data_IF_392286063714
#
_entry.id   IF_392286063714
#
_cell.length_a   1.000
_cell.length_b   1.000
_cell.length_c   1.000
_cell.angle_alpha   90.00
_cell.angle_beta   90.00
_cell.angle_gamma   90.00
#
_symmetry.space_group_name_H-M   'P 1'
#
loop_
_entity.id
_entity.type
_entity.pdbx_description
1 polymer ?
#
# COMPACT_ATOMS: atom_id res chain seq x y z
N UNK A 1 0.23 17.87 -30.46
CA UNK A 1 0.64 16.92 -30.73
C UNK A 1 -1.16 15.69 -31.33
N UNK A 2 -1.15 15.93 -32.62
CA UNK A 2 -2.75 14.94 -32.64
C UNK A 2 -2.37 14.49 -34.09
N UNK A 3 -2.65 12.93 -33.97
CA UNK A 3 -2.70 11.93 -35.23
C UNK A 3 -2.53 10.43 -34.65
N UNK A 4 -3.03 10.21 -33.55
CA UNK A 4 -4.07 8.66 -33.27
C UNK A 4 -5.10 9.28 -32.60
N UNK A 5 -6.33 8.74 -33.52
CA UNK A 5 -7.52 8.96 -33.35
C UNK A 5 -7.32 7.86 -31.81
N UNK A 6 -7.84 8.74 -30.74
CA UNK A 6 -7.63 7.59 -29.49
C UNK A 6 -8.88 6.46 -29.47
N UNK A 7 -9.73 6.35 -30.44
CA UNK A 7 -10.59 5.68 -30.61
C UNK A 7 -10.12 3.82 -30.82
N UNK A 8 -8.66 4.16 -32.03
CA UNK A 8 -8.10 3.37 -32.55
C UNK A 8 -7.45 2.49 -31.63
N UNK A 9 -6.97 3.27 -30.30
CA UNK A 9 -5.90 3.02 -29.58
C UNK A 9 -6.34 1.72 -28.22
N UNK A 10 -5.21 0.59 -28.08
CA UNK A 10 -5.72 -0.48 -27.27
C UNK A 10 -6.48 0.56 -25.90
N UNK A 11 -7.37 -0.81 -25.40
CA UNK A 11 -8.28 -0.69 -24.54
C UNK A 11 -7.90 0.21 -23.17
N UNK A 12 -6.40 -0.20 -23.01
CA UNK A 12 -5.97 0.20 -21.32
C UNK A 12 -5.24 1.90 -22.13
N UNK A 13 -4.44 2.07 -23.53
CA UNK A 13 -3.98 3.22 -23.39
C UNK A 13 -5.36 4.23 -23.54
N UNK A 14 -6.69 4.11 -23.79
CA UNK A 14 -7.78 4.56 -23.68
C UNK A 14 -7.76 4.83 -21.97
N UNK A 15 -7.86 4.27 -20.93
CA UNK A 15 -8.50 3.98 -20.17
C UNK A 15 -7.44 4.98 -19.49
N UNK A 16 -6.13 4.59 -19.78
CA UNK A 16 -5.19 5.69 -19.00
C UNK A 16 -4.81 7.26 -19.37
N UNK A 17 -5.59 7.34 -20.75
CA UNK A 17 -5.58 9.23 -21.16
C UNK A 17 -6.75 9.34 -20.38
N UNK A 18 -7.78 9.10 -20.28
CA UNK A 18 -9.29 8.74 -20.08
C UNK A 18 -9.02 9.34 -18.20
N UNK A 19 -7.96 8.81 -17.86
CA UNK A 19 -7.48 8.84 -16.44
C UNK A 19 -6.83 10.39 -16.24
N UNK A 20 -6.01 10.36 -16.79
CA UNK A 20 -5.15 11.38 -17.06
C UNK A 20 -5.87 12.52 -17.41
N UNK A 21 -6.96 12.92 -18.10
CA UNK A 21 -8.24 13.79 -18.58
C UNK A 21 -8.88 13.90 -16.92
N UNK A 22 -9.14 13.00 -16.50
CA UNK A 22 -10.03 13.28 -15.36
C UNK A 22 -9.32 13.97 -14.36
N UNK A 23 -7.63 13.62 -14.14
CA UNK A 23 -6.85 13.95 -13.15
C UNK A 23 -6.63 15.66 -13.49
N UNK A 24 -6.89 15.92 -14.88
CA UNK A 24 -6.06 17.26 -15.40
C UNK A 24 -7.82 17.62 -15.23
N UNK A 25 -8.66 17.64 -15.41
CA UNK A 25 -10.10 18.24 -14.87
C UNK A 25 -10.44 18.74 -13.41
N UNK A 26 -10.02 17.70 -12.64
CA UNK A 26 -9.82 17.98 -10.84
C UNK A 26 -9.33 19.14 -10.85
N UNK A 27 -7.81 19.09 -11.37
CA UNK A 27 -6.65 19.86 -11.11
C UNK A 27 -6.91 21.28 -11.57
N UNK A 28 -7.29 21.65 -12.50
CA UNK A 28 -8.04 22.66 -12.49
C UNK A 28 -9.04 23.73 -11.96
N UNK A 29 -10.20 22.43 -12.05
CA UNK A 29 -11.19 23.04 -10.59
C UNK A 29 -10.45 22.98 -8.96
N UNK A 30 -9.50 22.49 -9.07
CA UNK A 30 -8.92 23.24 -7.68
C UNK A 30 -7.67 24.43 -7.77
N UNK A 31 -7.67 24.63 -8.96
CA UNK A 31 -6.74 25.97 -8.69
C UNK A 31 -7.65 26.98 -9.21
N UNK A 32 -8.39 26.67 -10.57
CA UNK A 32 -9.56 27.77 -11.01
C UNK A 32 -10.49 28.21 -9.60
N UNK A 33 -10.90 27.36 -8.96
CA UNK A 33 -12.00 28.20 -7.85
C UNK A 33 -11.47 28.44 -6.52
N UNK A 34 -10.47 28.05 -5.98
CA UNK A 34 -9.46 28.59 -4.70
C UNK A 34 -9.32 29.91 -4.96
N UNK A 35 -10.07 30.79 -5.09
CA UNK A 35 -10.23 32.03 -5.18
C UNK A 35 -10.33 32.41 -3.46
N UNK A 36 -10.74 32.15 -2.68
CA UNK A 36 -11.07 32.80 -1.26
C UNK A 36 -9.88 31.63 -0.39
N UNK A 37 -10.24 32.09 0.95
CA UNK A 37 -9.67 31.52 1.58
C UNK A 37 -10.97 30.03 2.16
N UNK A 38 -11.89 30.02 2.18
CA UNK A 38 -13.39 29.45 2.14
C UNK A 38 -12.68 28.42 0.94
N UNK A 39 -12.47 28.48 0.31
CA UNK A 39 -12.59 27.55 -1.32
C UNK A 39 -11.11 26.90 -1.37
N UNK A 40 -10.03 27.69 -0.50
CA UNK A 40 -8.59 27.20 -0.30
C UNK A 40 -9.01 25.61 1.01
N UNK A 41 -10.14 25.91 2.08
CA UNK A 41 -10.23 24.70 3.48
C UNK A 41 -11.07 23.37 2.59
N UNK A 42 -12.10 24.63 1.79
CA UNK A 42 -13.35 23.20 1.09
C UNK A 42 -12.76 22.58 0.18
N UNK A 43 -11.61 23.03 -0.46
CA UNK A 43 -10.76 22.14 -2.24
C UNK A 43 -9.61 21.55 -1.46
N UNK A 44 -9.17 21.74 -0.17
CA UNK A 44 -7.71 21.61 0.25
C UNK A 44 -7.38 19.96 -0.50
N UNK A 45 -6.48 19.94 -1.33
CA UNK A 45 -5.89 19.22 -1.85
C UNK A 45 -4.34 19.10 -1.89
N UNK A 46 -3.29 18.14 -1.95
CA UNK A 46 -2.27 18.21 -2.03
C UNK A 46 -1.54 19.18 -3.45
N UNK A 47 -2.27 19.14 -4.39
CA UNK A 47 -2.08 19.53 -5.73
C UNK A 47 -2.29 21.25 -5.20
N UNK A 48 -3.40 21.40 -4.28
CA UNK A 48 -3.68 22.85 -3.85
C UNK A 48 -2.72 23.31 -2.79
N UNK A 49 -2.14 22.38 -1.99
CA UNK A 49 -0.59 22.87 -1.21
C UNK A 49 0.43 22.94 -2.18
N UNK A 50 0.87 22.13 -3.38
CA UNK A 50 2.13 22.49 -3.94
C UNK A 50 1.83 23.49 -5.42
N UNK A 51 0.75 23.90 -5.30
CA UNK A 51 0.42 24.96 -5.95
C UNK A 51 0.57 26.46 -5.48
N UNK A 52 0.10 26.06 -4.03
CA UNK A 52 0.43 27.27 -3.31
C UNK A 52 1.50 27.55 -2.47
N UNK A 53 2.66 26.67 -2.26
CA UNK A 53 3.90 26.79 -1.85
C UNK A 53 4.94 27.73 -2.44
N UNK A 54 4.90 28.73 -2.08
CA UNK A 54 5.63 30.02 -2.51
C UNK A 54 7.42 29.21 -2.83
N UNK A 55 7.79 28.31 -2.13
CA UNK A 55 9.24 27.54 -1.68
C UNK A 55 9.50 26.91 -3.27
N UNK A 56 8.28 26.20 -3.93
CA UNK A 56 8.25 26.09 -4.80
C UNK A 56 8.33 26.82 -6.21
N UNK A 57 9.43 26.71 -7.38
CA UNK A 57 9.39 27.34 -8.12
C UNK A 57 8.47 27.27 -9.56
N UNK A 58 8.08 28.25 -10.28
CA UNK A 58 6.88 27.73 -11.39
C UNK A 58 6.50 26.58 -11.84
N UNK A 59 7.58 26.10 -12.35
CA UNK A 59 7.58 24.99 -13.40
C UNK A 59 7.41 24.02 -12.46
N UNK A 60 7.47 23.69 -11.28
CA UNK A 60 6.71 22.68 -10.60
C UNK A 60 5.38 23.13 -10.43
N UNK A 61 4.55 24.33 -10.66
CA UNK A 61 3.55 24.56 -10.36
C UNK A 61 2.39 23.65 -11.86
N UNK A 62 2.98 24.20 -12.84
CA UNK A 62 2.48 23.91 -14.11
C UNK A 62 1.44 23.11 -14.26
N UNK A 63 0.53 23.05 -15.13
CA UNK A 63 -0.53 21.98 -15.22
C UNK A 63 -0.17 20.50 -15.69
N UNK A 64 0.67 20.10 -16.36
CA UNK A 64 1.16 19.37 -17.11
C UNK A 64 1.83 18.39 -15.64
N UNK A 65 2.76 19.52 -15.16
CA UNK A 65 3.59 18.74 -14.00
C UNK A 65 2.94 18.25 -12.89
N UNK A 66 1.47 19.02 -12.66
CA UNK A 66 0.54 18.84 -11.61
C UNK A 66 0.09 17.59 -11.93
N UNK A 67 -0.74 17.41 -13.54
CA UNK A 67 -1.22 16.07 -13.81
C UNK A 67 -0.38 14.85 -13.60
N UNK A 68 1.53 15.13 -14.08
CA UNK A 68 1.84 13.79 -13.14
C UNK A 68 2.18 13.35 -12.18
N UNK A 69 2.57 14.85 -11.65
CA UNK A 69 2.32 14.12 -9.79
C UNK A 69 1.16 13.70 -9.23
N UNK A 70 -0.37 14.04 -9.39
CA UNK A 70 -1.85 13.79 -9.19
C UNK A 70 -1.70 12.29 -9.61
N UNK A 71 -1.53 11.91 -10.83
CA UNK A 71 -1.78 11.14 -11.70
C UNK A 71 -0.68 9.74 -11.00
N UNK A 72 1.04 9.78 -10.65
CA UNK A 72 1.71 9.34 -9.87
C UNK A 72 0.78 8.60 -8.30
N UNK A 73 0.65 9.73 -7.91
CA UNK A 73 -0.14 9.63 -6.51
C UNK A 73 -1.14 8.51 -6.30
N UNK A 74 -2.26 9.72 -7.34
CA UNK A 74 -3.65 8.65 -7.47
C UNK A 74 -3.48 6.89 -7.06
N UNK A 75 -2.48 6.54 -8.56
CA UNK A 75 -1.94 5.11 -8.96
C UNK A 75 -1.49 4.63 -7.79
N UNK A 76 -0.22 4.86 -7.05
CA UNK A 76 0.73 4.46 -5.99
C UNK A 76 -0.38 4.45 -4.90
N UNK A 77 -0.91 5.48 -4.54
CA UNK A 77 -2.13 5.14 -3.46
C UNK A 77 -3.54 4.35 -3.40
N UNK A 78 -3.77 3.99 -4.65
CA UNK A 78 -4.73 3.22 -4.90
C UNK A 78 -4.43 1.58 -4.79
N UNK A 79 -3.47 1.21 -5.75
CA UNK A 79 -3.88 -0.04 -6.07
C UNK A 79 -3.11 -0.88 -4.83
N UNK A 80 -1.49 -0.63 -4.30
CA UNK A 80 -1.10 -0.64 -3.22
C UNK A 80 -1.79 -1.18 -2.12
N UNK A 81 -2.48 -0.16 -1.39
CA UNK A 81 -2.95 -0.51 0.08
C UNK A 81 -4.38 -0.92 -0.26
N UNK A 82 -5.24 -0.87 -1.40
CA UNK A 82 -6.28 -2.25 -1.99
C UNK A 82 -5.68 -3.47 -1.78
N UNK A 83 -4.60 -3.92 -2.56
CA UNK A 83 -3.94 -5.10 -2.73
C UNK A 83 -3.58 -5.82 -0.93
N UNK A 84 -2.37 -5.15 -0.41
CA UNK A 84 -2.45 -5.01 1.30
C UNK A 84 -4.03 -5.41 2.27
N UNK A 85 -5.18 -4.33 2.00
CA UNK A 85 -6.12 -4.78 2.89
C UNK A 85 -6.77 -5.81 2.15
N UNK A 86 -6.88 -6.15 1.14
CA UNK A 86 -7.64 -7.66 0.04
C UNK A 86 -6.74 -8.85 1.02
N UNK A 87 -5.87 -8.58 0.99
CA UNK A 87 -4.75 -10.04 1.80
C UNK A 87 -4.79 -10.22 3.08
N UNK A 88 -5.34 -9.05 3.78
CA UNK A 88 -5.79 -9.22 5.35
C UNK A 88 -6.80 -9.43 5.61
N UNK A 89 -8.12 -8.87 4.62
CA UNK A 89 -9.35 -9.07 4.71
C UNK A 89 -9.52 -10.81 4.66
N UNK A 90 -9.16 -11.32 3.76
CA UNK A 90 -9.25 -12.57 3.14
C UNK A 90 -8.46 -13.55 4.66
N UNK A 91 -7.41 -13.13 5.05
CA UNK A 91 -6.56 -13.90 5.99
C UNK A 91 -7.64 -13.79 7.71
N UNK A 92 -8.48 -12.50 7.64
CA UNK A 92 -9.51 -12.53 8.64
C UNK A 92 -10.43 -13.59 8.38
N UNK A 93 -10.87 -13.37 7.21
CA UNK A 93 -11.78 -14.31 7.35
C UNK A 93 -11.58 -15.71 7.25
N UNK A 94 -10.60 -15.77 6.67
CA UNK A 94 -10.05 -18.05 6.39
C UNK A 94 -9.12 -18.31 7.63
N UNK A 95 -8.94 -17.63 8.89
CA UNK A 95 -8.92 -17.80 9.98
C UNK A 95 -9.64 -17.32 11.17
N UNK A 96 -10.82 -17.93 11.61
CA UNK A 96 -11.28 -17.23 12.54
C UNK A 96 -10.82 -16.75 13.86
N UNK A 97 -9.30 -17.25 14.47
CA UNK A 97 -8.82 -16.81 15.55
C UNK A 97 -8.75 -15.26 15.32
N UNK A 98 -7.83 -15.46 14.40
CA UNK A 98 -7.20 -14.33 13.86
C UNK A 98 -8.49 -13.00 13.78
N UNK A 99 -9.34 -13.14 13.36
CA UNK A 99 -10.67 -12.08 13.63
C UNK A 99 -10.77 -12.24 14.92
N UNK A 100 -11.40 -13.17 15.63
CA UNK A 100 -11.54 -12.76 17.39
C UNK A 100 -10.66 -12.37 18.45
N UNK A 101 -9.38 -12.44 17.58
CA UNK A 101 -8.66 -11.42 18.47
C UNK A 101 -8.57 -10.37 18.21
N UNK A 102 -8.74 -9.67 17.25
CA UNK A 102 -8.83 -8.38 16.16
C UNK A 102 -10.11 -7.92 16.86
N UNK A 103 -11.45 -8.30 16.99
CA UNK A 103 -12.52 -8.18 17.49
C UNK A 103 -12.37 -7.65 18.81
N UNK A 104 -11.43 -8.93 19.85
CA UNK A 104 -11.24 -8.42 21.12
C UNK A 104 -10.91 -7.23 21.36
N UNK A 105 -9.94 -7.26 20.86
CA UNK A 105 -9.52 -5.77 21.07
C UNK A 105 -10.06 -3.93 20.18
N UNK A 106 -10.61 -4.79 19.23
CA UNK A 106 -11.59 -3.32 18.95
C UNK A 106 -13.01 -3.47 20.05
N UNK A 107 -13.10 -4.62 21.05
CA UNK A 107 -14.18 -4.35 21.46
C UNK A 107 -14.46 -3.37 22.96
N UNK A 108 -13.27 -3.04 23.24
CA UNK A 108 -12.48 -2.40 23.94
C UNK A 108 -13.15 -0.94 24.30
N UNK A 109 -13.48 -0.15 22.75
CA UNK A 109 -13.71 0.99 22.65
C UNK A 109 -14.25 0.72 21.52
N UNK A 110 -15.86 0.93 21.01
CA UNK A 110 -16.47 0.63 19.89
C UNK A 110 -15.92 1.75 18.51
N UNK A 111 -15.94 3.06 19.16
CA UNK A 111 -15.62 4.45 18.27
C UNK A 111 -14.14 5.16 18.81
N UNK A 112 -13.22 4.52 17.95
CA UNK A 112 -11.91 5.36 17.90
C UNK A 112 -11.03 6.19 17.10
N UNK A 113 -10.81 6.95 17.73
CA UNK A 113 -9.82 8.35 16.13
C UNK A 113 -8.82 7.55 15.55
N UNK A 114 -8.13 7.96 14.08
CA UNK A 114 -7.64 6.94 13.95
C UNK A 114 -5.91 7.09 14.64
N UNK A 115 -5.93 7.92 15.36
CA UNK A 115 -4.59 8.27 16.30
C UNK A 115 -4.78 7.03 17.43
N UNK A 116 -5.72 6.59 17.95
CA UNK A 116 -5.65 5.52 18.97
C UNK A 116 -6.21 4.09 17.91
N UNK A 117 -6.77 3.64 17.13
CA UNK A 117 -6.56 2.70 15.97
C UNK A 117 -4.96 2.12 15.99
N UNK A 118 -4.08 3.12 15.59
CA UNK A 118 -2.57 3.17 15.26
C UNK A 118 -2.05 2.76 16.60
N UNK A 119 -2.61 3.15 17.95
CA UNK A 119 -2.15 2.02 18.83
C UNK A 119 -2.29 1.27 19.56
N UNK A 120 -3.56 0.13 18.84
CA UNK A 120 -3.20 -1.18 18.63
C UNK A 120 -2.52 -1.68 18.36
N UNK A 121 -2.01 -3.03 19.06
CA UNK A 121 -0.71 -3.56 18.94
C UNK A 121 -1.30 -4.32 18.02
N UNK A 122 -2.53 -5.26 17.93
CA UNK A 122 -2.61 -6.70 17.56
C UNK A 122 -3.72 -5.70 16.29
N UNK A 123 -4.10 -4.95 15.91
CA UNK A 123 -4.47 -4.21 14.67
C UNK A 123 -3.51 -3.91 13.90
N UNK A 124 -2.45 -3.38 14.14
CA UNK A 124 -0.75 -2.73 13.69
C UNK A 124 0.01 -4.25 13.12
N UNK A 125 -0.67 -4.90 13.94
CA UNK A 125 0.30 -6.78 13.49
C UNK A 125 -0.29 -6.93 12.29
N UNK A 126 -1.50 -7.02 12.49
CA UNK A 126 -2.55 -7.50 11.07
C UNK A 126 -2.11 -6.78 10.09
N UNK A 127 -1.76 -5.48 10.08
CA UNK A 127 -1.13 -4.55 9.19
C UNK A 127 -0.33 -4.93 8.61
N UNK A 128 0.97 -5.39 9.55
CA UNK A 128 2.38 -5.71 9.05
C UNK A 128 2.81 -6.58 8.67
N UNK A 129 1.36 -7.58 9.15
CA UNK A 129 1.57 -9.19 8.42
C UNK A 129 0.78 -9.20 6.99
N UNK A 130 0.03 -8.27 6.77
CA UNK A 130 -0.13 -8.12 5.24
C UNK A 130 0.37 -7.25 4.22
N UNK A 131 1.09 -6.46 4.61
CA UNK A 131 2.17 -5.65 4.34
C UNK A 131 3.36 -6.45 3.82
N UNK A 132 3.80 -7.26 4.81
CA UNK A 132 4.77 -8.68 4.24
C UNK A 132 4.23 -9.50 3.32
N UNK A 133 3.29 -10.10 3.07
CA UNK A 133 3.18 -10.68 2.23
C UNK A 133 2.37 -10.22 0.62
N UNK A 134 1.95 -9.04 0.71
CA UNK A 134 1.65 -8.26 -0.51
C UNK A 134 3.08 -8.11 -1.10
N UNK A 135 4.25 -7.99 -0.38
CA UNK A 135 5.32 -7.81 -0.78
C UNK A 135 6.33 -6.68 -1.86
N UNK A 136 4.90 -5.86 -1.52
CA UNK A 136 5.01 -4.60 -2.27
C UNK A 136 5.18 -4.85 -3.83
N UNK A 137 6.44 -3.93 -4.36
CA UNK A 137 7.17 -3.89 -5.10
C UNK A 137 7.97 -5.36 -5.75
N UNK A 138 7.51 -6.21 -6.31
CA UNK A 138 8.18 -7.43 -6.03
C UNK A 138 9.21 -7.81 -6.86
N UNK A 139 9.37 -7.12 -8.18
CA UNK A 139 10.68 -6.86 -9.21
C UNK A 139 11.65 -6.53 -8.32
N UNK A 140 12.54 -6.17 -9.17
CA UNK A 140 13.79 -5.88 -9.27
C UNK A 140 14.14 -4.78 -9.75
N UNK A 141 13.98 -3.68 -8.51
CA UNK A 141 14.49 -2.24 -8.78
C UNK A 141 15.70 -2.18 -8.45
N UNK A 142 16.20 -2.33 -9.28
CA UNK A 142 17.99 -1.72 -9.98
C UNK A 142 18.08 -0.25 -9.61
N UNK A 143 19.32 0.25 -8.83
CA UNK A 143 19.98 1.09 -8.55
C UNK A 143 21.58 1.13 -8.89
N UNK A 144 21.88 2.36 -9.21
CA UNK A 144 23.35 2.47 -9.85
C UNK A 144 23.57 3.74 -9.63
N UNK A 145 24.89 3.73 -8.94
CA UNK A 145 24.99 5.28 -8.73
C UNK A 145 26.67 5.25 -10.26
N UNK A 146 26.40 5.82 -11.06
CA UNK A 146 27.13 5.97 -12.31
C UNK A 146 28.88 6.08 -12.14
N UNK A 147 28.81 7.20 -10.91
CA UNK A 147 29.80 7.46 -10.72
C UNK A 147 30.67 7.20 -9.59
N UNK A 148 29.97 6.55 -8.68
CA UNK A 148 30.96 5.86 -7.58
C UNK A 148 30.59 4.21 -7.41
N UNK A 149 31.53 3.78 -6.75
CA UNK A 149 31.88 2.53 -6.28
C UNK A 149 31.01 2.40 -4.91
N UNK A 150 29.92 1.54 -4.61
CA UNK A 150 29.64 1.23 -3.23
C UNK A 150 30.56 -0.09 -3.08
N UNK A 151 31.23 0.70 -1.32
CA UNK A 151 31.46 -0.25 -0.09
C UNK A 151 30.34 -1.22 0.57
N UNK A 152 30.59 -2.18 1.33
CA UNK A 152 29.44 -2.83 1.78
C UNK A 152 30.29 -3.51 2.55
N UNK A 153 30.42 -3.84 4.50
CA UNK A 153 30.83 -4.55 5.62
C UNK A 153 30.09 -5.72 5.35
N UNK A 154 30.64 -7.05 5.02
CA UNK A 154 29.75 -8.17 5.44
C UNK A 154 30.41 -9.03 6.40
N UNK A 155 30.35 -9.78 7.10
CA UNK A 155 31.58 -10.87 7.88
C UNK A 155 32.65 -10.69 8.25
N UNK A 156 32.98 -9.10 8.27
CA UNK A 156 34.12 -8.45 8.05
C UNK A 156 34.93 -8.16 7.43
N UNK A 157 34.92 -8.55 6.06
CA UNK A 157 35.02 -8.47 4.82
C UNK A 157 34.53 -7.13 4.31
N UNK A 158 35.46 -6.07 3.28
CA UNK A 158 34.61 -5.18 2.71
C UNK A 158 34.86 -5.65 1.56
N UNK A 159 33.60 -5.48 0.78
CA UNK A 159 33.48 -5.79 -0.85
C UNK A 159 33.26 -4.32 -1.26
N UNK A 160 33.38 -4.48 -2.90
CA UNK A 160 33.55 -3.17 -3.30
C UNK A 160 33.02 -3.41 -4.61
N UNK A 161 31.62 -2.80 -5.30
CA UNK A 161 30.73 -3.12 -6.01
C UNK A 161 31.25 -1.40 -6.91
N UNK A 162 31.72 -1.75 -8.30
CA UNK A 162 32.21 -0.98 -9.36
C UNK A 162 31.12 -0.55 -9.23
N UNK A 163 30.99 1.13 -9.63
CA UNK A 163 30.67 2.27 -10.17
C UNK A 163 29.77 1.95 -11.69
N UNK A 164 28.17 2.46 -11.98
CA UNK A 164 27.62 1.70 -12.42
C UNK A 164 26.84 0.58 -12.35
N UNK A 165 27.38 -0.69 -11.47
CA UNK A 165 26.61 -1.83 -11.15
C UNK A 165 25.64 -1.94 -10.70
N UNK A 166 24.44 -2.38 -11.60
CA UNK A 166 22.84 -2.53 -11.10
C UNK A 166 23.18 -3.13 -9.76
N UNK A 167 22.05 -2.64 -8.73
CA UNK A 167 21.96 -3.22 -7.61
C UNK A 167 20.59 -3.40 -7.35
N UNK A 168 19.52 -4.47 -6.95
CA UNK A 168 18.23 -4.26 -6.28
C UNK A 168 18.19 -5.65 -5.21
N UNK A 169 17.63 -4.86 -4.04
CA UNK A 169 16.99 -5.78 -3.18
C UNK A 169 15.46 -6.30 -3.91
N UNK A 170 15.29 -7.64 -3.01
CA UNK A 170 13.95 -8.56 -3.76
C UNK A 170 13.02 -8.64 -2.29
N UNK A 171 11.98 -7.84 -2.06
CA UNK A 171 11.42 -8.05 -1.08
C UNK A 171 10.99 -9.53 -0.95
N UNK A 172 10.57 -10.23 -1.89
CA UNK A 172 10.43 -11.37 -2.21
C UNK A 172 11.25 -12.24 -1.64
N UNK A 173 13.00 -12.01 -1.63
CA UNK A 173 13.76 -12.33 -1.39
C UNK A 173 13.69 -12.63 0.40
N UNK A 174 13.61 -11.30 0.55
CA UNK A 174 13.93 -11.21 2.27
C UNK A 174 12.35 -11.08 3.07
N UNK A 175 11.48 -11.33 2.63
CA UNK A 175 9.93 -11.75 3.40
C UNK A 175 10.05 -13.40 3.43
N UNK A 176 10.54 -14.03 2.53
CA UNK A 176 10.55 -15.29 2.64
C UNK A 176 11.60 -16.10 2.95
N UNK A 177 12.69 -15.44 3.97
CA UNK A 177 13.31 -15.79 4.76
C UNK A 177 13.12 -16.23 6.03
N UNK A 178 13.71 -17.68 6.14
CA UNK A 178 12.90 -18.51 7.25
C UNK A 178 13.45 -17.95 8.58
N UNK A 179 14.37 -17.69 8.94
CA UNK A 179 15.49 -17.22 9.60
C UNK A 179 14.90 -15.97 10.16
N UNK A 180 14.33 -15.23 9.31
CA UNK A 180 13.65 -14.07 9.84
C UNK A 180 11.88 -14.09 10.12
N UNK A 181 11.54 -14.79 8.73
CA UNK A 181 9.60 -15.16 8.92
C UNK A 181 9.80 -16.54 9.23
N UNK A 182 9.89 -17.49 10.06
CA UNK A 182 9.70 -18.74 10.00
C UNK A 182 8.08 -18.74 9.33
N UNK A 183 7.81 -20.26 8.91
CA UNK A 183 6.68 -20.34 8.02
C UNK A 183 6.31 -18.92 7.73
N UNK A 184 7.07 -18.84 6.42
CA UNK A 184 7.12 -17.27 5.77
C UNK A 184 5.88 -17.15 4.73
N UNK A 185 5.32 -17.68 4.64
CA UNK A 185 3.96 -18.03 3.41
C UNK A 185 2.69 -18.13 4.47
N UNK A 186 2.61 -18.26 6.07
CA UNK A 186 1.75 -18.24 6.67
C UNK A 186 1.16 -17.17 7.47
N UNK A 187 -0.29 -16.09 6.97
CA UNK A 187 -0.46 -15.42 7.79
C UNK A 187 -0.72 -15.40 8.97
N UNK A 188 0.73 -15.06 10.12
CA UNK A 188 0.74 -15.17 11.44
C UNK A 188 0.71 -13.31 12.03
N UNK A 189 0.11 -12.86 12.27
CA UNK A 189 0.16 -11.66 13.04
C UNK A 189 0.82 -11.44 14.51
N UNK A 190 1.04 -12.59 15.13
CA UNK A 190 2.05 -12.07 15.94
C UNK A 190 3.49 -12.28 16.42
N UNK A 191 3.69 -12.99 15.10
CA UNK A 191 5.32 -12.58 14.95
C UNK A 191 5.59 -10.96 15.02
N UNK A 192 4.83 -9.79 14.86
CA UNK A 192 4.90 -8.47 15.25
C UNK A 192 4.96 -7.84 16.41
N UNK A 193 4.59 -8.59 16.96
CA UNK A 193 3.99 -8.53 19.10
C UNK A 193 5.55 -8.64 19.82
N UNK A 194 5.76 -8.19 20.54
CA UNK A 194 6.88 -8.54 21.55
C UNK A 194 8.47 -8.01 21.07
N UNK A 195 9.51 -9.00 21.26
CA UNK A 195 10.67 -8.40 21.25
C UNK A 195 10.81 -9.12 19.73
N UNK A 196 10.40 -9.92 19.01
CA UNK A 196 10.56 -10.60 17.70
C UNK A 196 10.01 -9.79 16.74
N UNK A 197 8.80 -9.07 17.20
CA UNK A 197 8.41 -7.96 16.40
C UNK A 197 9.00 -7.09 15.97
N UNK A 198 10.11 -6.29 16.80
CA UNK A 198 11.14 -5.23 16.00
C UNK A 198 12.47 -5.94 15.58
N UNK A 199 12.47 -7.31 15.13
CA UNK A 199 13.37 -7.60 14.16
C UNK A 199 12.51 -7.93 13.03
N UNK A 200 11.56 -8.03 13.29
CA UNK A 200 10.40 -8.17 11.90
C UNK A 200 10.14 -7.18 11.22
N UNK A 201 10.15 -5.93 11.91
CA UNK A 201 9.53 -4.34 11.76
C UNK A 201 10.99 -3.84 10.97
N UNK A 202 12.02 -4.27 11.31
CA UNK A 202 13.33 -4.01 11.09
C UNK A 202 14.00 -4.37 9.37
N UNK A 203 13.02 -5.43 9.48
CA UNK A 203 13.31 -6.92 7.71
C UNK A 203 11.82 -6.59 7.06
N UNK A 204 11.13 -5.63 7.26
CA UNK A 204 9.97 -5.43 6.36
C UNK A 204 10.47 -4.39 5.15
N UNK A 205 10.26 -4.60 3.89
CA UNK A 205 11.06 -3.95 2.87
C UNK A 205 9.70 -3.80 1.74
N UNK A 206 8.14 -4.16 2.12
CA UNK A 206 7.56 -3.47 1.49
C UNK A 206 7.37 -2.20 0.86
N UNK A 207 7.82 -1.16 1.82
CA UNK A 207 7.80 0.17 1.73
C UNK A 207 9.20 0.92 1.18
N UNK A 208 10.38 -0.25 1.19
CA UNK A 208 11.45 -0.07 0.85
C UNK A 208 12.37 0.82 2.41
N UNK A 209 13.44 1.32 1.89
CA UNK A 209 14.42 1.95 2.64
C UNK A 209 15.31 3.01 2.71
N UNK A 210 15.68 4.28 3.19
CA UNK A 210 16.92 5.40 2.66
C UNK A 210 15.99 6.44 1.94
N UNK A 211 16.80 6.99 0.95
CA UNK A 211 16.51 8.14 0.51
C UNK A 211 14.95 8.06 -0.84
N UNK A 212 14.84 6.47 -0.94
CA UNK A 212 13.93 6.07 -1.92
C UNK A 212 12.71 5.18 -1.15
N UNK A 213 12.37 5.52 0.34
CA UNK A 213 11.10 4.83 0.81
C UNK A 213 10.14 5.56 0.22
N UNK A 214 9.17 4.64 0.30
CA UNK A 214 7.93 5.05 0.14
C UNK A 214 6.93 6.14 0.91
N UNK A 215 6.56 7.34 0.11
CA UNK A 215 6.43 8.13 0.70
C UNK A 215 4.89 8.36 1.41
N UNK A 216 3.91 7.66 0.73
CA UNK A 216 2.61 7.24 1.61
C UNK A 216 2.66 6.05 2.14
N UNK A 217 3.49 5.89 2.81
CA UNK A 217 3.77 4.89 4.05
C UNK A 217 2.72 5.31 5.13
N UNK A 218 2.55 6.50 5.53
CA UNK A 218 1.48 6.83 6.61
C UNK A 218 -0.09 7.00 5.85
N UNK A 219 0.03 6.89 5.24
CA UNK A 219 -1.68 6.90 4.20
C UNK A 219 -2.00 5.63 4.10
N UNK A 220 -1.04 4.54 3.67
CA UNK A 220 -1.56 2.64 3.67
C UNK A 220 -1.76 2.94 4.48
N UNK A 221 -0.97 2.97 5.79
CA UNK A 221 -1.14 2.59 6.89
C UNK A 221 -2.60 3.07 7.70
N UNK A 222 -2.85 4.30 7.64
CA UNK A 222 -4.03 4.53 7.71
C UNK A 222 -5.26 4.47 7.53
N UNK A 223 -5.31 3.82 5.86
CA UNK A 223 -6.05 2.88 5.02
C UNK A 223 -6.66 1.93 5.68
N UNK A 224 -5.56 0.88 5.89
CA UNK A 224 -5.41 0.10 6.25
C UNK A 224 -5.79 -0.30 7.64
N UNK A 225 -5.48 0.38 8.37
CA UNK A 225 -6.16 0.56 9.89
C UNK A 225 -7.86 1.02 10.25
N UNK A 226 -7.95 1.89 9.33
CA UNK A 226 -9.96 2.24 9.09
C UNK A 226 -10.32 1.47 8.82
N UNK A 227 -9.85 0.44 7.53
CA UNK A 227 -10.23 -0.64 6.67
C UNK A 227 -10.91 -1.74 7.78
N UNK A 228 -9.77 -2.03 8.04
CA UNK A 228 -9.60 -3.32 8.90
C UNK A 228 -10.61 -3.01 10.46
N UNK A 229 -10.61 -2.01 10.82
CA UNK A 229 -11.42 -1.96 11.93
C UNK A 229 -13.13 -2.03 11.72
N UNK A 230 -13.20 -0.99 10.42
CA UNK A 230 -14.57 -1.52 9.52
C UNK A 230 -14.90 -3.07 9.65
N UNK A 231 -14.39 -3.70 8.77
CA UNK A 231 -14.28 -4.60 7.93
C UNK A 231 -14.93 -5.58 8.90
N UNK A 232 -14.01 -5.74 10.47
CA UNK A 232 -13.92 -6.22 11.57
C UNK A 232 -15.48 -6.11 12.58
N UNK A 233 -16.09 -5.16 12.02
CA UNK A 233 -17.85 -4.66 12.59
C UNK A 233 -18.90 -5.36 11.86
N UNK A 234 -18.60 -6.74 10.52
CA UNK A 234 -19.46 -7.28 9.92
C UNK A 234 -19.11 -8.64 10.31
N UNK A 235 -19.79 -9.51 9.91
CA UNK A 235 -20.08 -10.77 9.43
C UNK A 235 -19.94 -11.14 8.16
N UNK A 236 -19.17 -11.76 7.72
CA UNK A 236 -19.36 -11.97 6.28
C UNK A 236 -18.26 -13.33 6.34
N UNK A 237 -18.66 -14.14 5.26
CA UNK A 237 -18.11 -15.13 4.74
C UNK A 237 -17.45 -15.47 3.25
N UNK A 238 -16.31 -16.03 3.08
CA UNK A 238 -16.00 -16.20 1.75
C UNK A 238 -16.65 -16.68 1.28
N UNK A 239 -16.59 -16.13 0.15
CA UNK A 239 -17.76 -16.57 -1.19
C UNK A 239 -16.87 -17.08 -2.71
N UNK A 240 -16.51 -18.15 -3.28
CA UNK A 240 -15.67 -18.92 -4.51
C UNK A 240 -14.58 -18.10 -4.55
N UNK A 241 -13.88 -17.77 -3.14
CA UNK A 241 -12.36 -17.50 -2.96
C UNK A 241 -11.35 -18.33 -1.65
N UNK A 242 -10.39 -18.40 -2.41
CA UNK A 242 -9.14 -19.55 -1.72
C UNK A 242 -8.06 -18.95 -1.55
N UNK A 243 -7.27 -19.52 -0.91
CA UNK A 243 -5.90 -19.00 -1.07
C UNK A 243 -5.00 -18.52 -1.78
N UNK A 244 -5.15 -19.13 -3.08
CA UNK A 244 -5.32 -18.94 -4.56
C UNK A 244 -5.24 -17.25 -5.43
N UNK A 245 -6.25 -16.77 -4.50
CA UNK A 245 -6.97 -15.49 -5.10
C UNK A 245 -6.24 -14.34 -4.45
N UNK A 246 -5.39 -14.83 -3.52
CA UNK A 246 -4.43 -14.14 -2.55
C UNK A 246 -2.88 -14.48 -2.39
N UNK A 247 -2.49 -15.74 -3.14
CA UNK A 247 -1.00 -16.04 -2.93
C UNK A 247 -0.55 -15.56 -4.04
N UNK A 248 0.78 -14.94 -3.87
CA UNK A 248 1.82 -14.64 -5.07
C UNK A 248 1.99 -15.81 -6.00
N UNK A 249 1.62 -15.58 -7.29
CA UNK A 249 1.39 -16.77 -8.46
C UNK A 249 2.66 -16.15 -9.12
N UNK A 250 2.35 -14.58 -9.72
CA UNK A 250 2.91 -14.47 -10.55
C UNK A 250 3.33 -12.90 -10.50
N UNK A 251 4.86 -12.61 -11.06
CA UNK A 251 5.46 -11.29 -11.14
C UNK A 251 4.69 -10.04 -11.99
N UNK A 252 4.50 -9.67 -12.03
CA UNK A 252 3.75 -8.23 -13.04
C UNK A 252 4.65 -6.55 -12.11
N UNK A 253 5.79 -6.80 -11.76
CA UNK A 253 5.94 -5.71 -10.95
C UNK A 253 5.58 -5.45 -9.80
N UNK A 254 4.49 -5.97 -9.52
CA UNK A 254 3.80 -6.14 -8.63
C UNK A 254 3.39 -7.75 -8.30
N UNK A 255 3.29 -8.15 -6.66
CA UNK A 255 3.08 -9.60 -6.47
C UNK A 255 1.32 -9.77 -7.26
N UNK A 256 0.71 -11.11 -8.35
CA UNK A 256 -0.31 -11.10 -8.54
C UNK A 256 -0.86 -12.89 -8.33
N UNK A 257 -2.21 -12.92 -7.98
CA UNK A 257 -2.43 -14.10 -7.68
C UNK A 257 -2.89 -14.72 -9.18
N UNK A 258 -3.90 -16.19 -8.92
CA UNK A 258 -3.82 -16.55 -10.49
C UNK A 258 -4.91 -15.40 -10.86
N UNK A 259 -4.68 -16.19 -12.41
CA UNK A 259 -4.88 -14.87 -13.92
C UNK A 259 -6.31 -15.10 -13.20
N UNK A 260 -7.01 -15.73 -13.41
CA UNK A 260 -8.11 -16.17 -13.51
C UNK A 260 -9.02 -15.56 -12.39
N UNK A 261 -8.58 -15.18 -11.27
CA UNK A 261 -8.82 -14.57 -9.90
C UNK A 261 -10.31 -13.52 -10.17
N UNK A 262 -11.03 -13.54 -9.25
CA UNK A 262 -12.14 -12.23 -9.50
C UNK A 262 -11.66 -11.64 -8.12
N UNK A 263 -10.58 -11.49 -7.57
CA UNK A 263 -10.56 -11.05 -6.44
C UNK A 263 -11.32 -11.56 -5.49
N UNK A 264 -11.26 -11.03 -3.91
CA UNK A 264 -11.81 -11.43 -2.61
C UNK A 264 -13.31 -11.21 -2.98
N UNK A 265 -13.85 -12.14 -2.89
CA UNK A 265 -15.41 -12.49 -3.01
C UNK A 265 -15.88 -12.83 -1.79
N UNK A 266 -16.69 -11.92 -1.08
CA UNK A 266 -17.38 -12.12 0.17
C UNK A 266 -19.09 -12.24 0.34
N UNK A 267 -19.36 -13.11 0.99
CA UNK A 267 -21.19 -12.45 1.13
C UNK A 267 -21.37 -11.96 2.62
N UNK A 268 -21.98 -11.07 2.57
CA UNK A 268 -22.38 -9.94 3.89
C UNK A 268 -23.38 -10.61 4.64
N UNK A 269 -23.14 -11.17 5.91
CA UNK A 269 -23.93 -11.85 6.87
C UNK A 269 -25.03 -10.75 7.73
N UNK A 270 -24.45 -9.62 7.86
CA UNK A 270 -25.02 -8.60 8.83
C UNK A 270 -23.54 -8.04 9.54
N UNK A 271 -24.23 -7.25 10.65
CA UNK A 271 -22.85 -6.72 11.50
C UNK A 271 -22.70 -7.48 12.48
N UNK A 272 -21.34 -7.31 13.02
CA UNK A 272 -21.13 -8.12 14.16
C UNK A 272 -21.52 -7.44 15.65
N UNK A 273 -22.36 -7.92 16.03
CA UNK A 273 -22.56 -7.84 17.42
C UNK A 273 -21.44 -8.60 18.52
N UNK A 274 -20.82 -7.63 19.02
CA UNK A 274 -20.08 -8.55 20.06
C UNK A 274 -21.18 -8.91 21.54
N UNK A 275 -22.17 -8.93 21.59
CA UNK A 275 -23.08 -8.94 22.59
C UNK A 275 -24.44 -10.25 22.33
N UNK A 276 -24.22 -10.96 21.10
CA UNK A 276 -25.24 -11.43 20.70
C UNK A 276 -25.41 -12.96 21.11
N UNK A 277 -24.06 -13.51 22.27
CA UNK A 277 -24.33 -14.63 23.37
C UNK A 277 -24.25 -14.56 24.16
N UNK A 278 -25.16 -14.34 24.98
CA UNK A 278 -25.47 -14.36 26.42
C UNK A 278 -27.06 -15.08 26.10
#
# INVERSE_FOLDING_TARGET
>A
MSLFPIEYAPPGVRDMVQFRQKIRRRIETVIGDRTTKDDKEQLRSVVGIIHDDDRLPTCEKNLERLEDEAALMVMAGTESPATSLSIAHYHLLSKPSVMARLRKELAEKPSRTLEELNRLPYLDAVQMEAFRLDFGLAGRHALSDPDKPTAFTFKGQTHVIPAGTPMSVQTLVQHTNEDIFPDPWTFNPERWLGERGTLCRKSLLSFNKGSRQCLGISLAKAELCMGLAVAARWNMSLHRTDDSDVTFLYDHFVATPKLDSKGIRVKVEGRYLANAMD
#
